data_IF_503822665915
#
_entry.id   IF_503822665915
#
_cell.length_a   1.000
_cell.length_b   1.000
_cell.length_c   1.000
_cell.angle_alpha   90.00
_cell.angle_beta   90.00
_cell.angle_gamma   90.00
#
_symmetry.space_group_name_H-M   'P 1'
#
loop_
_entity.id
_entity.type
_entity.pdbx_description
1 polymer ?
#
# COMPACT_ATOMS: atom_id res chain seq x y z
N UNK A 1 6.38 -8.62 2.63
CA UNK A 1 7.08 -7.18 3.45
C UNK A 1 5.83 -6.72 4.42
N UNK A 2 5.01 -6.09 4.40
CA UNK A 2 4.32 -6.34 5.16
C UNK A 2 3.79 -7.71 6.52
N UNK A 3 3.22 -8.66 5.36
CA UNK A 3 2.61 -9.91 6.27
C UNK A 3 4.48 -11.04 6.47
N UNK A 4 5.54 -10.81 6.49
CA UNK A 4 6.61 -11.16 6.48
C UNK A 4 7.45 -10.76 7.11
N UNK A 5 7.46 -9.16 7.68
CA UNK A 5 8.73 -8.79 8.55
C UNK A 5 9.70 -8.40 7.89
N UNK A 6 9.99 -8.43 6.38
CA UNK A 6 10.88 -8.04 5.59
C UNK A 6 11.00 -6.52 5.28
N UNK A 7 11.87 -5.90 5.42
CA UNK A 7 12.53 -4.89 4.55
C UNK A 7 11.82 -3.98 3.34
N UNK A 8 11.12 -3.00 3.57
CA UNK A 8 10.50 -2.41 2.23
C UNK A 8 11.88 -2.25 1.39
N UNK A 9 11.44 -2.82 0.14
CA UNK A 9 13.02 -2.55 -0.99
C UNK A 9 12.45 -2.08 -2.43
N UNK A 10 11.03 -1.96 -2.07
CA UNK A 10 10.07 -1.43 -3.54
C UNK A 10 9.27 -0.19 -2.81
N UNK A 11 9.21 0.72 -3.94
CA UNK A 11 8.41 1.38 -3.77
C UNK A 11 7.61 2.29 -5.33
N UNK A 12 6.05 2.44 -5.23
CA UNK A 12 5.69 3.06 -6.38
C UNK A 12 4.41 3.73 -5.67
N UNK A 13 5.17 5.13 -5.09
CA UNK A 13 4.49 6.16 -4.47
C UNK A 13 3.90 7.07 -6.01
N UNK A 14 2.62 7.68 -6.08
CA UNK A 14 2.35 8.45 -7.00
C UNK A 14 3.10 9.98 -6.43
N UNK A 15 3.35 10.99 -7.60
CA UNK A 15 4.00 12.15 -7.48
C UNK A 15 3.69 12.94 -6.54
N UNK A 16 4.26 13.17 -5.49
CA UNK A 16 3.44 14.19 -4.16
C UNK A 16 3.61 12.93 -2.65
N UNK A 17 3.21 11.99 -3.09
CA UNK A 17 3.07 10.55 -2.00
C UNK A 17 4.68 10.05 -1.74
N UNK A 18 4.48 9.84 -0.29
CA UNK A 18 3.41 9.68 1.01
C UNK A 18 3.08 11.13 1.14
N UNK A 19 1.85 11.88 1.39
CA UNK A 19 1.69 12.68 2.22
C UNK A 19 1.65 13.42 3.44
N UNK A 20 1.47 12.57 4.28
CA UNK A 20 1.54 12.27 6.05
C UNK A 20 0.32 13.18 6.44
N UNK A 21 -1.07 13.45 5.44
CA UNK A 21 -1.84 13.99 6.19
C UNK A 21 -3.29 13.87 7.23
N UNK A 22 -2.50 14.28 8.51
CA UNK A 22 -3.49 13.92 10.26
C UNK A 22 -3.61 12.29 10.48
N UNK A 23 -3.82 12.14 9.54
CA UNK A 23 -3.86 10.31 9.92
C UNK A 23 -3.59 9.27 8.72
N UNK A 24 -3.38 10.35 7.82
CA UNK A 24 -2.91 9.11 6.54
C UNK A 24 -2.11 7.85 6.78
N UNK A 25 -2.37 6.57 7.69
CA UNK A 25 -1.11 5.79 7.73
C UNK A 25 -1.60 4.56 7.23
N UNK A 26 -1.88 4.38 6.23
CA UNK A 26 -2.41 3.08 5.43
C UNK A 26 -2.11 2.97 4.10
N UNK A 27 -1.43 2.46 3.61
CA UNK A 27 -1.64 2.52 2.13
C UNK A 27 -2.16 1.95 1.07
N UNK A 28 -3.21 2.43 0.22
CA UNK A 28 -3.47 2.29 -1.01
C UNK A 28 -2.89 2.34 -2.40
N UNK A 29 -3.43 1.08 -2.97
CA UNK A 29 -2.86 1.21 -4.38
C UNK A 29 -4.25 2.49 -5.51
N UNK A 30 -3.60 2.65 -5.98
CA UNK A 30 -4.94 3.47 -6.93
C UNK A 30 -5.10 2.62 -8.27
N UNK A 31 -6.12 2.86 -8.60
CA UNK A 31 -6.33 2.28 -9.68
C UNK A 31 -6.91 3.80 -10.50
N UNK A 32 -6.09 4.94 -10.63
CA UNK A 32 -6.19 6.14 -11.47
C UNK A 32 -5.08 5.52 -12.29
N UNK A 33 -4.74 6.77 -13.21
CA UNK A 33 -4.00 6.78 -14.37
C UNK A 33 -2.12 6.54 -14.51
N UNK A 34 -1.91 7.10 -12.90
CA UNK A 34 -0.36 6.40 -12.89
C UNK A 34 -0.57 5.24 -12.19
N UNK A 35 -1.60 4.86 -10.93
CA UNK A 35 -1.63 3.63 -10.65
C UNK A 35 -0.61 3.23 -9.62
N UNK A 36 -0.02 4.31 -8.96
CA UNK A 36 0.79 4.12 -7.68
C UNK A 36 0.24 4.07 -6.71
N UNK A 37 1.08 4.41 -5.69
CA UNK A 37 0.58 4.37 -3.91
C UNK A 37 0.21 5.69 -3.55
N UNK A 38 -0.82 6.04 -2.79
CA UNK A 38 -1.23 6.98 -1.90
C UNK A 38 -1.17 6.80 -0.69
N UNK A 39 -0.55 7.26 0.67
CA UNK A 39 -1.16 7.10 2.09
C UNK A 39 -2.42 7.31 2.25
N UNK A 40 -3.62 6.90 2.70
CA UNK A 40 -4.45 7.18 3.35
C UNK A 40 -5.16 7.17 4.69
N UNK A 41 -6.18 7.62 5.40
CA UNK A 41 -6.52 7.47 6.37
C UNK A 41 -7.50 5.56 6.75
N UNK A 42 -6.67 5.21 7.44
CA UNK A 42 -7.18 3.98 7.85
C UNK A 42 -8.47 3.44 8.51
N UNK A 43 -9.15 4.49 8.52
CA UNK A 43 -10.52 4.46 8.68
C UNK A 43 -11.50 4.43 7.68
N UNK A 44 -11.00 4.34 6.31
CA UNK A 44 -11.42 4.30 5.03
C UNK A 44 -11.70 2.45 4.92
N UNK A 45 -13.36 2.99 4.53
CA UNK A 45 -14.01 0.94 3.71
C UNK A 45 -13.73 0.71 2.60
N UNK A 46 -12.09 0.66 2.52
CA UNK A 46 -12.22 0.15 0.79
C UNK A 46 -11.76 -1.31 0.61
N UNK A 47 -11.85 -1.99 -0.87
CA UNK A 47 -11.18 -3.11 -1.17
C UNK A 47 -9.65 -3.03 -0.74
N UNK A 48 -9.40 -4.51 -0.65
CA UNK A 48 -8.20 -4.83 -0.21
C UNK A 48 -7.70 -6.46 -0.93
N UNK A 49 -6.20 -6.45 -0.89
CA UNK A 49 -5.48 -7.51 -2.02
C UNK A 49 -4.85 -8.39 -0.47
N UNK A 50 -5.68 -9.81 -1.06
CA UNK A 50 -4.87 -10.75 0.03
C UNK A 50 -3.40 -11.33 -0.72
N UNK A 51 -2.41 -11.45 0.01
CA UNK A 51 -0.67 -11.82 -0.33
C UNK A 51 -1.04 -13.44 0.29
N UNK A 52 -0.76 -14.50 -0.32
CA UNK A 52 -0.06 -16.21 0.30
C UNK A 52 1.02 -16.40 -0.46
N UNK A 53 1.72 -16.78 0.60
CA UNK A 53 2.65 -17.45 -0.04
C UNK A 53 2.46 -18.62 -0.89
N UNK A 54 3.25 -18.55 -2.02
CA UNK A 54 3.32 -20.09 -2.60
C UNK A 54 4.10 -21.17 -2.25
N UNK A 55 3.50 -21.92 -1.90
CA UNK A 55 3.87 -23.13 -0.83
C UNK A 55 3.97 -24.15 -2.04
N UNK A 56 5.00 -24.62 -2.45
CA UNK A 56 5.88 -25.96 -3.22
C UNK A 56 5.73 -26.92 -2.80
N UNK A 57 5.26 -27.61 -3.31
CA UNK A 57 5.13 -28.97 -2.98
C UNK A 57 6.76 -29.45 -2.32
#
# INVERSE_FOLDING_TARGET
WETSGICLTYTNWNNGEPNGDASEECLEINVDAEKGWNDISCEENRPFICEKKCQGN
#
